data_IF_955714662746
#
_entry.id   IF_955714662746
#
_cell.length_a   1.000
_cell.length_b   1.000
_cell.length_c   1.000
_cell.angle_alpha   90.00
_cell.angle_beta   90.00
_cell.angle_gamma   90.00
#
_symmetry.space_group_name_H-M   'P 1'
#
loop_
_entity.id
_entity.type
_entity.pdbx_description
1 polymer ?
#
# COMPACT_ATOMS: atom_id res chain seq x y z
N UNK A 1 10.64 15.22 -19.55
CA UNK A 1 9.67 14.99 -18.53
C UNK A 1 10.16 13.23 -18.00
N UNK A 2 9.74 12.60 -18.91
CA UNK A 2 9.97 11.14 -18.49
C UNK A 2 11.47 10.50 -18.23
N UNK A 3 12.28 10.82 -18.79
CA UNK A 3 13.96 10.40 -18.18
C UNK A 3 13.88 11.20 -16.97
N UNK A 4 14.11 12.66 -17.10
CA UNK A 4 13.93 13.20 -16.21
C UNK A 4 13.29 12.45 -14.60
N UNK A 5 12.14 12.28 -14.66
CA UNK A 5 11.57 11.87 -13.26
C UNK A 5 12.35 9.97 -13.01
N UNK A 6 12.28 9.46 -14.08
CA UNK A 6 13.46 8.48 -14.51
C UNK A 6 14.50 8.15 -13.17
N UNK A 7 15.33 9.27 -14.10
CA UNK A 7 16.49 9.32 -13.42
C UNK A 7 16.50 9.96 -11.35
N UNK A 8 15.39 10.52 -11.05
CA UNK A 8 15.24 11.02 -9.80
C UNK A 8 14.33 9.62 -8.87
N UNK A 9 13.74 8.73 -9.79
CA UNK A 9 13.19 7.69 -8.87
C UNK A 9 14.35 7.12 -8.49
N UNK A 10 15.33 6.59 -9.40
CA UNK A 10 16.43 5.50 -9.52
C UNK A 10 17.21 6.23 -7.96
N UNK A 11 17.49 7.52 -8.36
CA UNK A 11 18.40 8.19 -7.37
C UNK A 11 18.28 8.02 -6.22
N UNK A 12 16.52 8.77 -5.91
CA UNK A 12 16.06 8.75 -4.50
C UNK A 12 16.15 6.92 -4.09
N UNK A 13 15.29 5.76 -5.13
CA UNK A 13 15.34 4.92 -5.04
C UNK A 13 16.66 4.46 -4.26
N UNK A 14 17.94 4.49 -4.29
CA UNK A 14 19.26 3.94 -4.30
C UNK A 14 19.04 4.40 -2.44
N UNK A 15 19.13 5.93 -2.41
CA UNK A 15 19.09 6.03 -1.22
C UNK A 15 18.39 5.75 0.00
N UNK A 16 17.05 5.56 -0.26
CA UNK A 16 15.84 4.87 0.53
C UNK A 16 16.33 3.43 0.74
N UNK A 17 17.12 3.19 0.06
CA UNK A 17 17.36 1.34 -0.21
C UNK A 17 18.48 1.03 0.82
N UNK A 18 19.47 2.32 0.90
CA UNK A 18 20.52 2.25 1.59
C UNK A 18 20.26 3.25 3.17
N UNK A 19 19.53 3.05 3.89
CA UNK A 19 18.80 3.98 4.87
C UNK A 19 19.60 3.37 6.04
N UNK A 20 19.93 3.62 7.22
CA UNK A 20 20.38 3.15 8.22
C UNK A 20 20.24 4.30 9.56
N UNK A 21 20.79 4.11 10.63
CA UNK A 21 20.60 4.47 11.88
C UNK A 21 21.36 5.80 12.03
N UNK A 22 22.38 5.95 10.99
CA UNK A 22 23.37 7.73 10.96
C UNK A 22 22.57 8.01 9.26
N UNK A 23 21.76 7.71 9.13
CA UNK A 23 21.25 8.62 7.89
C UNK A 23 20.23 9.60 8.26
N UNK A 24 19.99 11.00 8.05
CA UNK A 24 18.89 11.90 8.53
C UNK A 24 18.15 12.09 6.96
N UNK A 25 17.47 10.90 7.61
CA UNK A 25 15.87 11.19 6.79
C UNK A 25 14.94 12.03 6.33
N UNK A 26 15.44 13.50 7.82
CA UNK A 26 14.49 14.51 7.44
C UNK A 26 15.25 15.11 6.43
N UNK A 27 16.61 15.08 6.32
CA UNK A 27 17.33 15.54 5.26
C UNK A 27 17.14 15.20 3.75
N UNK A 28 17.30 13.94 3.90
CA UNK A 28 16.52 13.07 2.84
C UNK A 28 15.29 13.59 1.89
N UNK A 29 14.58 13.77 2.88
CA UNK A 29 13.08 14.31 2.40
C UNK A 29 13.20 15.75 2.04
N UNK A 30 13.58 16.55 2.77
CA UNK A 30 13.90 17.92 1.86
C UNK A 30 14.98 17.96 0.92
N UNK A 31 15.50 17.16 0.72
CA UNK A 31 16.42 17.03 -0.71
C UNK A 31 15.38 16.72 -1.87
N UNK A 32 14.59 15.41 -1.81
CA UNK A 32 13.83 15.04 -2.77
C UNK A 32 13.00 15.90 -3.10
N UNK A 33 12.36 16.85 -2.19
CA UNK A 33 11.29 17.81 -2.10
C UNK A 33 12.02 18.81 -3.22
N UNK A 34 12.98 19.31 -3.10
CA UNK A 34 14.18 20.33 -3.08
C UNK A 34 14.38 20.20 -5.02
N UNK A 35 14.41 18.85 -4.97
CA UNK A 35 14.64 18.18 -6.48
C UNK A 35 13.88 18.15 -7.46
N UNK A 36 12.95 17.58 -6.83
CA UNK A 36 11.77 17.39 -7.78
C UNK A 36 11.41 18.82 -8.48
N UNK A 37 11.18 19.67 -7.30
CA UNK A 37 10.73 20.59 -7.76
C UNK A 37 11.68 21.76 -8.88
N UNK A 38 13.58 21.43 -8.29
CA UNK A 38 14.18 21.73 -9.23
C UNK A 38 13.93 21.19 -11.41
N UNK A 39 14.53 19.97 -10.42
CA UNK A 39 13.99 18.76 -11.88
C UNK A 39 12.57 19.37 -12.93
N UNK A 40 11.42 19.86 -12.19
CA UNK A 40 10.44 20.08 -13.18
C UNK A 40 10.31 21.34 -13.71
N UNK A 41 10.92 22.10 -13.00
CA UNK A 41 11.79 23.96 -13.39
C UNK A 41 11.90 23.63 -14.74
N UNK A 42 12.57 22.40 -15.39
CA UNK A 42 12.82 22.90 -16.50
C UNK A 42 12.07 22.15 -17.45
N UNK A 43 10.38 22.32 -17.25
CA UNK A 43 9.44 21.99 -18.22
C UNK A 43 8.27 23.02 -18.16
N UNK A 44 8.43 24.16 -18.65
CA UNK A 44 7.20 25.30 -19.23
C UNK A 44 6.15 24.97 -18.86
N UNK A 45 5.54 23.91 -19.25
CA UNK A 45 4.24 23.29 -18.83
C UNK A 45 3.87 22.36 -18.07
N UNK A 46 4.84 21.99 -16.97
CA UNK A 46 4.62 20.90 -16.07
C UNK A 46 4.40 22.01 -14.62
N UNK A 47 2.95 21.81 -13.78
CA UNK A 47 3.10 22.56 -13.10
C UNK A 47 4.23 21.59 -11.38
N UNK A 48 5.38 22.78 -11.10
CA UNK A 48 6.04 22.63 -10.32
C UNK A 48 5.84 21.94 -8.70
N UNK A 49 4.37 22.94 -8.56
CA UNK A 49 4.13 22.93 -7.25
C UNK A 49 3.13 21.62 -6.86
N UNK A 50 2.38 20.68 -8.29
CA UNK A 50 1.98 19.61 -8.14
C UNK A 50 2.27 18.46 -7.77
N UNK A 51 3.94 18.21 -8.40
CA UNK A 51 5.10 17.73 -8.39
C UNK A 51 5.67 17.69 -6.60
N UNK A 52 5.89 18.64 -6.46
CA UNK A 52 6.45 18.73 -4.97
C UNK A 52 5.34 18.23 -4.05
N UNK A 53 4.22 18.45 -4.58
CA UNK A 53 2.39 17.86 -3.41
C UNK A 53 2.95 15.99 -3.96
N UNK A 54 2.99 15.96 -4.34
CA UNK A 54 2.86 14.68 -4.76
C UNK A 54 3.73 14.01 -3.77
N UNK A 55 5.04 14.13 -4.15
CA UNK A 55 6.38 14.11 -3.09
C UNK A 55 6.06 13.99 -1.47
N UNK A 56 6.02 15.62 -1.26
CA UNK A 56 5.40 15.34 0.28
C UNK A 56 4.16 14.37 0.79
N UNK A 57 3.32 14.45 -0.34
CA UNK A 57 2.19 12.95 0.29
C UNK A 57 2.72 11.76 0.38
N UNK A 58 3.60 11.62 -0.51
CA UNK A 58 4.06 10.27 -0.12
C UNK A 58 5.22 9.66 1.12
N UNK A 59 5.54 11.30 1.45
CA UNK A 59 6.41 11.20 2.45
C UNK A 59 5.37 10.72 3.85
N UNK A 60 4.14 12.09 3.60
CA UNK A 60 3.61 11.94 5.03
C UNK A 60 2.45 10.65 5.02
N UNK A 61 2.05 9.70 3.92
CA UNK A 61 1.16 8.82 4.19
C UNK A 61 1.93 7.57 3.97
N UNK A 62 3.37 7.26 3.43
CA UNK A 62 3.78 6.41 3.93
C UNK A 62 5.37 6.20 4.42
N UNK A 63 6.19 7.33 3.72
CA UNK A 63 8.02 6.71 3.81
C UNK A 63 8.23 7.44 5.05
N UNK A 64 7.40 8.25 6.02
CA UNK A 64 7.61 8.74 6.97
C UNK A 64 8.30 7.43 8.05
N UNK A 65 6.98 6.63 7.77
CA UNK A 65 7.09 5.24 8.34
C UNK A 65 7.67 4.37 8.49
N UNK A 66 7.99 4.29 6.59
CA UNK A 66 9.05 3.21 6.25
C UNK A 66 10.28 3.41 6.39
N UNK A 67 10.42 4.69 6.33
CA UNK A 67 11.81 5.22 6.72
C UNK A 67 12.57 4.87 7.91
N UNK A 68 11.53 5.00 9.03
CA UNK A 68 12.15 4.72 10.20
C UNK A 68 12.52 3.67 10.51
N UNK A 69 11.33 2.24 10.31
CA UNK A 69 11.83 1.05 10.19
C UNK A 69 12.93 0.67 9.47
N UNK A 70 13.00 1.46 8.33
CA UNK A 70 14.17 0.70 7.24
C UNK A 70 15.54 1.06 7.65
N UNK A 71 15.39 2.24 8.70
CA UNK A 71 16.78 2.97 9.35
C UNK A 71 17.27 1.96 10.64
N UNK A 72 15.54 1.50 11.52
CA UNK A 72 16.45 0.49 12.35
C UNK A 72 16.70 -0.51 12.14
N UNK A 73 16.13 -1.33 11.38
CA UNK A 73 15.96 -2.98 10.61
C UNK A 73 17.12 -3.37 9.34
N UNK A 74 17.08 -2.07 8.36
CA UNK A 74 17.43 -2.30 7.58
C UNK A 74 16.68 -2.95 6.65
N UNK A 75 16.47 -2.37 5.02
CA UNK A 75 15.60 -2.69 3.91
C UNK A 75 14.84 -3.84 3.85
N UNK A 76 16.14 -5.25 3.84
CA UNK A 76 15.38 -6.57 3.52
C UNK A 76 14.60 -6.96 4.93
N UNK A 77 14.88 -6.88 5.90
CA UNK A 77 14.51 -6.76 7.35
C UNK A 77 13.05 -6.07 7.59
N UNK A 78 13.11 -4.98 7.26
CA UNK A 78 11.90 -3.80 7.57
C UNK A 78 11.42 -4.70 6.50
N UNK A 79 10.92 -4.60 5.34
CA UNK A 79 10.22 -5.34 4.07
C UNK A 79 9.69 -6.56 4.93
N UNK A 80 10.45 -7.41 5.20
CA UNK A 80 10.17 -8.99 6.29
C UNK A 80 9.12 -8.76 7.48
N UNK A 81 9.36 -7.70 7.99
CA UNK A 81 8.74 -7.51 9.18
C UNK A 81 7.35 -7.59 9.16
N UNK A 82 5.94 -8.44 10.59
CA UNK A 82 4.71 -8.33 10.21
C UNK A 82 4.31 -8.09 11.44
N UNK A 83 3.53 -7.24 11.70
CA UNK A 83 2.46 -7.26 12.93
C UNK A 83 1.28 -8.47 12.83
N UNK A 84 0.83 -8.47 14.08
CA UNK A 84 -0.44 -9.68 14.48
C UNK A 84 -1.45 -8.55 13.97
N UNK A 85 -2.12 -9.17 12.86
CA UNK A 85 -3.47 -8.79 12.44
C UNK A 85 -4.44 -9.22 13.73
N UNK A 86 -5.14 -7.99 14.78
CA UNK A 86 -6.16 -8.13 15.59
C UNK A 86 -7.26 -7.47 14.99
N UNK A 87 -8.26 -8.54 15.27
CA UNK A 87 -9.43 -8.18 14.82
C UNK A 87 -10.34 -8.62 16.14
N UNK A 88 -11.57 -7.97 16.31
CA UNK A 88 -12.55 -8.20 16.80
C UNK A 88 -13.73 -9.22 16.85
N UNK A 89 -13.65 -10.39 17.49
CA UNK A 89 -14.33 -11.30 16.71
C UNK A 89 -15.46 -11.67 18.17
N UNK A 90 -16.60 -12.47 17.76
CA UNK A 90 -17.65 -12.49 19.17
C UNK A 90 -18.66 -11.09 19.37
N UNK A 91 -19.72 -11.70 20.76
CA UNK A 91 -20.75 -10.97 21.08
C UNK A 91 -20.04 -9.45 21.62
N UNK A 92 -18.75 -9.81 22.49
CA UNK A 92 -18.00 -9.01 23.62
C UNK A 92 -16.86 -8.08 22.92
N UNK A 93 -16.42 -8.21 21.66
CA UNK A 93 -15.31 -7.64 21.11
C UNK A 93 -14.53 -7.98 21.00
N UNK A 94 -13.70 -9.44 21.48
CA UNK A 94 -12.89 -9.75 21.92
C UNK A 94 -11.75 -9.38 20.71
N UNK A 95 -10.13 -8.90 21.55
CA UNK A 95 -9.19 -8.53 20.48
C UNK A 95 -8.95 -10.30 20.25
N UNK A 96 -8.88 -10.82 18.85
CA UNK A 96 -7.87 -12.04 18.84
C UNK A 96 -6.74 -11.77 17.66
N UNK A 97 -6.28 -12.47 17.29
CA UNK A 97 -5.16 -12.30 16.29
C UNK A 97 -5.85 -13.70 15.31
N UNK A 98 -6.04 -12.60 14.00
CA UNK A 98 -6.44 -13.41 12.76
C UNK A 98 -5.24 -13.33 11.65
N UNK A 99 -3.76 -13.77 12.13
CA UNK A 99 -3.33 -13.46 10.52
C UNK A 99 -2.14 -12.65 11.22
N UNK A 100 -1.26 -12.29 9.94
CA UNK A 100 -0.11 -11.23 10.32
C UNK A 100 -0.62 -10.25 8.92
N UNK A 101 0.08 -8.98 9.39
CA UNK A 101 -0.46 -7.88 8.35
C UNK A 101 1.52 -7.42 8.22
N UNK A 102 1.85 -7.07 7.08
CA UNK A 102 3.19 -6.65 6.59
C UNK A 102 3.11 -5.07 7.06
N UNK A 103 4.28 -5.14 7.84
CA UNK A 103 4.14 -3.64 8.72
C UNK A 103 4.69 -2.42 7.63
N UNK A 104 5.50 -3.05 6.13
CA UNK A 104 5.86 -1.82 5.17
C UNK A 104 5.18 -2.61 3.63
N UNK A 105 5.30 -3.82 3.48
CA UNK A 105 4.93 -4.22 2.26
C UNK A 105 3.12 -4.90 2.72
N UNK A 106 2.38 -4.04 2.06
CA UNK A 106 0.86 -4.45 2.33
C UNK A 106 0.71 -6.22 1.75
N UNK A 107 -0.22 -6.82 2.37
CA UNK A 107 -0.76 -8.60 1.94
C UNK A 107 -1.14 -8.54 0.53
N UNK A 108 -2.17 -7.24 0.55
CA UNK A 108 -2.78 -7.54 -0.91
C UNK A 108 -1.77 -7.28 -2.03
N UNK A 109 -0.84 -6.32 -1.98
CA UNK A 109 -0.37 -6.29 -2.88
C UNK A 109 0.99 -7.52 -2.84
N UNK A 110 1.44 -8.44 -2.08
CA UNK A 110 1.94 -10.16 -2.20
C UNK A 110 0.77 -10.65 -2.57
N UNK A 111 -0.54 -10.50 -2.33
CA UNK A 111 -1.08 -11.79 -2.85
C UNK A 111 -1.62 -11.24 -4.62
N UNK A 112 -1.41 -9.75 -4.89
CA UNK A 112 -1.75 -9.71 -6.47
C UNK A 112 -0.62 -10.27 -6.73
N UNK A 113 0.73 -10.41 -6.51
CA UNK A 113 2.01 -10.11 -7.49
C UNK A 113 2.05 -11.63 -7.35
N UNK A 114 2.42 -12.89 -6.06
CA UNK A 114 2.96 -13.79 -6.09
C UNK A 114 1.25 -14.81 -6.31
N UNK A 115 0.09 -14.20 -5.83
CA UNK A 115 -0.86 -15.68 -5.93
C UNK A 115 -2.03 -15.15 -6.53
N UNK A 116 -2.34 -14.46 -7.64
CA UNK A 116 -2.88 -13.50 -8.59
C UNK A 116 -3.65 -14.67 -9.32
N UNK A 117 -3.48 -15.87 -9.22
CA UNK A 117 -4.65 -17.12 -9.88
C UNK A 117 -5.21 -17.61 -8.80
N UNK A 118 -4.86 -17.78 -7.54
CA UNK A 118 -5.25 -17.93 -6.60
C UNK A 118 -6.00 -16.85 -5.70
N UNK A 119 -6.13 -15.17 -6.48
CA UNK A 119 -6.95 -14.34 -5.84
C UNK A 119 -7.66 -14.36 -6.85
N UNK A 120 -8.28 -14.87 -8.53
CA UNK A 120 -8.80 -14.83 -9.04
C UNK A 120 -9.97 -16.00 -8.72
N UNK A 121 -9.23 -17.42 -8.82
CA UNK A 121 -10.40 -18.17 -8.05
C UNK A 121 -11.42 -17.62 -6.83
N UNK A 122 -10.48 -17.45 -5.99
CA UNK A 122 -11.00 -16.62 -4.65
C UNK A 122 -12.47 -15.76 -4.86
N UNK A 123 -12.16 -14.41 -6.31
CA UNK A 123 -13.42 -14.28 -6.47
C UNK A 123 -14.56 -14.65 -7.13
N UNK A 124 -13.73 -15.62 -7.98
CA UNK A 124 -15.02 -16.40 -8.67
C UNK A 124 -15.88 -17.50 -7.99
N UNK A 125 -15.24 -17.96 -6.75
CA UNK A 125 -16.20 -18.35 -6.09
C UNK A 125 -17.00 -17.69 -4.82
N UNK A 126 -16.04 -16.37 -4.44
CA UNK A 126 -17.16 -15.28 -4.19
C UNK A 126 -18.51 -15.02 -4.93
N UNK A 127 -18.50 -14.69 -5.92
CA UNK A 127 -19.17 -14.40 -7.66
C UNK A 127 -20.14 -15.28 -7.35
N UNK A 128 -19.98 -16.84 -7.48
CA UNK A 128 -20.84 -18.00 -7.24
C UNK A 128 -21.51 -18.23 -6.18
N UNK A 129 -20.89 -17.38 -4.78
CA UNK A 129 -21.95 -17.37 -3.56
C UNK A 129 -22.66 -16.64 -3.64
N UNK A 130 -22.72 -15.16 -4.46
CA UNK A 130 -23.94 -14.07 -4.50
C UNK A 130 -24.26 -14.49 -5.27
N UNK A 131 -24.24 -14.80 -6.33
CA UNK A 131 -25.58 -15.92 -7.43
C UNK A 131 -25.96 -16.66 -6.47
N UNK A 132 -26.10 -17.69 -6.00
CA UNK A 132 -26.46 -18.69 -5.23
C UNK A 132 -27.22 -18.40 -4.09
N UNK A 133 -27.16 -17.00 -3.57
CA UNK A 133 -27.84 -16.12 -2.76
C UNK A 133 -28.73 -15.53 -3.10
N UNK A 134 -28.70 -14.91 -4.29
CA UNK A 134 -29.75 -14.31 -5.13
C UNK A 134 -30.55 -15.35 -5.76
N UNK A 135 -30.15 -16.44 -6.11
CA UNK A 135 -31.27 -17.53 -6.82
C UNK A 135 -32.63 -17.77 -5.83
N UNK A 136 -31.63 -18.49 -4.53
CA UNK A 136 -31.95 -18.72 -3.31
C UNK A 136 -33.23 -17.52 -2.52
N UNK A 137 -33.08 -16.20 -2.87
CA UNK A 137 -33.62 -14.70 -2.09
C UNK A 137 -34.85 -14.75 -3.10
N UNK A 138 -34.74 -15.12 -4.40
CA UNK A 138 -35.57 -15.39 -5.58
C UNK A 138 -36.44 -16.36 -5.58
N UNK A 139 -36.08 -17.44 -5.63
CA UNK A 139 -37.09 -18.84 -5.09
C UNK A 139 -37.58 -18.82 -3.90
N UNK A 140 -37.31 -18.23 -2.52
CA UNK A 140 -38.20 -17.78 -1.03
C UNK A 140 -39.21 -16.98 -1.39
N UNK A 141 -38.80 -15.61 -2.37
CA UNK A 141 -40.10 -14.79 -2.85
C UNK A 141 -40.50 -15.51 -3.71
N UNK A 142 -40.17 -16.00 -4.54
CA UNK A 142 -41.78 -16.79 -5.44
C UNK A 142 -42.45 -17.82 -4.86
N UNK A 143 -41.97 -18.38 -3.66
CA UNK A 143 -42.83 -19.16 -2.66
C UNK A 143 -43.50 -18.69 -2.18
N UNK A 144 -43.28 -17.36 -1.28
CA UNK A 144 -44.39 -16.70 -0.37
C UNK A 144 -45.90 -16.45 -1.27
N UNK A 145 -46.70 -17.55 -0.78
CA UNK A 145 -47.98 -17.19 -1.30
C UNK A 145 -49.04 -16.00 -0.95
N UNK A 146 -49.31 -14.98 -1.68
CA UNK A 146 -49.92 -13.84 -1.48
C UNK A 146 -51.06 -14.38 -0.61
N UNK A 147 -51.17 -13.83 0.47
CA UNK A 147 -52.80 -14.10 1.53
C UNK A 147 -53.60 -12.73 1.08
#
# INVERSE_FOLDING_TARGET
>A
VQSTIAAFIEEYWTKLHSLHTDTNTRQLKEAMLADIKERLSQFDQVDIYEGYQIIAEIWTKSLTHDAELIEQLGFYEAGRTREPNMVSKGKNKEKVQDGWNGVIIPNSLIASECYGEELAHIESLKNRISEIDSEVSELVENAKVED
#
